data_IF_739270609844
#
_entry.id   IF_739270609844
#
_cell.length_a   1.000
_cell.length_b   1.000
_cell.length_c   1.000
_cell.angle_alpha   90.00
_cell.angle_beta   90.00
_cell.angle_gamma   90.00
#
_symmetry.space_group_name_H-M   'P 1'
#
loop_
_entity.id
_entity.type
_entity.pdbx_description
1 polymer ?
#
# COMPACT_ATOMS: atom_id res chain seq x y z
N UNK A 1 -23.11 5.58 11.48
CA UNK A 1 -22.19 5.59 10.66
C UNK A 1 -21.30 4.61 10.75
N UNK A 2 -20.26 3.40 10.17
CA UNK A 2 -19.43 2.37 10.30
C UNK A 2 -18.28 2.82 9.84
N UNK A 3 -17.09 3.34 10.61
CA UNK A 3 -15.85 3.18 10.15
C UNK A 3 -14.87 2.15 10.19
N UNK A 4 -14.98 0.93 8.80
CA UNK A 4 -14.32 -0.14 8.88
C UNK A 4 -12.83 0.05 8.51
N UNK A 5 -11.87 0.10 9.12
CA UNK A 5 -10.62 0.15 9.44
C UNK A 5 -9.80 -0.92 9.62
N UNK A 6 -10.53 -1.94 9.73
CA UNK A 6 -9.56 -3.14 10.39
C UNK A 6 -9.75 -4.06 9.24
N UNK A 7 -8.11 -4.07 9.31
CA UNK A 7 -7.49 -5.39 8.30
C UNK A 7 -6.04 -6.18 8.63
N UNK A 8 -5.73 -7.32 8.53
CA UNK A 8 -4.58 -7.84 8.82
C UNK A 8 -3.82 -7.22 7.27
N UNK A 9 -2.96 -6.52 7.64
CA UNK A 9 -1.53 -6.56 6.62
C UNK A 9 -0.49 -6.95 6.71
N UNK A 10 -0.36 -7.75 5.63
CA UNK A 10 0.83 -8.80 5.86
C UNK A 10 1.23 -8.95 4.16
N UNK A 11 2.45 -9.05 3.48
CA UNK A 11 2.64 -8.59 2.50
C UNK A 11 3.34 -10.26 2.12
N UNK A 12 3.37 -10.81 3.03
CA UNK A 12 4.84 -12.23 2.61
C UNK A 12 3.73 -13.18 3.23
N UNK A 13 2.22 -13.37 3.04
CA UNK A 13 0.82 -14.16 3.20
C UNK A 13 -0.01 -14.58 1.81
N UNK A 14 -0.14 -15.69 1.54
CA UNK A 14 -1.51 -15.67 0.54
C UNK A 14 -2.96 -15.58 0.75
N UNK A 15 -3.22 -15.43 -0.41
CA UNK A 15 -5.32 -14.48 0.20
C UNK A 15 -5.74 -15.89 1.27
N UNK A 16 -5.34 -16.88 1.46
CA UNK A 16 -6.21 -17.14 2.23
C UNK A 16 -6.18 -17.38 3.24
N UNK A 17 -4.92 -16.56 3.72
CA UNK A 17 -4.10 -16.57 5.30
C UNK A 17 -5.19 -15.23 5.96
N UNK A 18 -5.27 -13.95 4.65
CA UNK A 18 -6.30 -12.85 4.51
C UNK A 18 -8.10 -12.79 4.47
N UNK A 19 -8.07 -14.29 4.45
CA UNK A 19 -9.32 -13.94 3.49
C UNK A 19 -10.57 -13.76 4.73
N UNK A 20 -10.55 -14.70 5.93
CA UNK A 20 -11.44 -14.70 7.15
C UNK A 20 -10.83 -13.16 7.87
N UNK A 21 -9.83 -12.31 8.31
CA UNK A 21 -9.99 -11.01 8.00
C UNK A 21 -10.61 -10.00 7.54
N UNK A 22 -9.87 -9.98 6.02
CA UNK A 22 -9.93 -8.99 5.58
C UNK A 22 -11.73 -8.88 4.68
N UNK A 23 -11.89 -10.31 3.87
CA UNK A 23 -12.80 -10.25 3.34
C UNK A 23 -14.19 -10.89 4.43
N UNK A 24 -13.92 -12.03 4.77
CA UNK A 24 -15.44 -12.09 5.86
C UNK A 24 -15.58 -11.30 7.30
N UNK A 25 -14.59 -10.18 7.06
CA UNK A 25 -14.64 -9.26 8.17
C UNK A 25 -15.54 -8.33 7.45
N UNK A 26 -14.89 -7.73 6.63
CA UNK A 26 -15.63 -6.69 5.77
C UNK A 26 -16.86 -6.92 5.79
N UNK A 27 -17.31 -7.96 4.84
CA UNK A 27 -19.05 -8.56 4.37
C UNK A 27 -19.01 -8.99 6.18
N UNK A 28 -18.70 -9.27 7.23
CA UNK A 28 -19.76 -8.90 8.05
C UNK A 28 -20.25 -7.87 8.76
N UNK A 29 -19.39 -6.72 8.43
CA UNK A 29 -19.29 -5.22 8.36
C UNK A 29 -20.41 -4.75 8.04
N UNK A 30 -20.67 -5.24 6.61
CA UNK A 30 -21.46 -4.21 5.33
C UNK A 30 -22.93 -5.19 5.97
N UNK A 31 -22.93 -6.61 6.23
CA UNK A 31 -24.13 -7.06 6.73
C UNK A 31 -24.59 -6.22 8.28
N UNK A 32 -23.94 -5.39 9.04
CA UNK A 32 -24.44 -5.04 9.53
C UNK A 32 -24.66 -3.16 9.35
N UNK A 33 -23.99 -2.54 8.29
CA UNK A 33 -24.49 -1.85 7.43
C UNK A 33 -25.71 -1.48 6.79
N UNK A 34 -26.00 -2.85 6.53
CA UNK A 34 -27.22 -3.21 5.94
C UNK A 34 -28.50 -2.50 6.91
N UNK A 35 -28.49 -2.81 8.06
CA UNK A 35 -29.24 -2.25 8.63
C UNK A 35 -29.39 -0.82 8.95
N UNK A 36 -29.27 -0.19 8.14
CA UNK A 36 -29.91 1.43 7.96
C UNK A 36 -28.32 2.05 8.39
N UNK A 37 -26.99 1.86 8.27
CA UNK A 37 -26.23 2.17 8.42
C UNK A 37 -25.12 2.98 7.07
N UNK A 38 -24.74 4.67 7.21
CA UNK A 38 -23.37 4.61 6.40
C UNK A 38 -22.55 3.98 6.41
N UNK A 39 -21.33 3.08 5.39
CA UNK A 39 -20.62 2.10 5.46
C UNK A 39 -19.25 2.61 5.01
N UNK A 40 -18.28 3.38 6.21
CA UNK A 40 -16.81 3.92 5.78
C UNK A 40 -15.96 3.05 5.65
N UNK A 41 -15.32 2.50 4.04
CA UNK A 41 -14.67 1.51 4.06
C UNK A 41 -12.97 1.90 3.69
N UNK A 42 -11.81 1.27 4.34
CA UNK A 42 -10.86 1.94 4.22
C UNK A 42 -10.03 0.80 3.45
N UNK A 43 -9.79 0.83 2.35
CA UNK A 43 -9.40 0.23 0.89
C UNK A 43 -7.39 0.63 1.28
N UNK A 44 -6.81 0.39 -0.28
CA UNK A 44 -5.46 1.10 -0.63
C UNK A 44 -5.40 1.20 -1.87
N UNK A 45 -4.36 1.71 -2.02
CA UNK A 45 -3.79 2.59 -3.13
C UNK A 45 -3.08 1.15 -4.23
N UNK A 46 -3.05 0.61 -3.38
CA UNK A 46 -2.59 -0.98 -3.82
C UNK A 46 -3.54 -1.75 -4.54
N UNK A 47 -5.08 -1.99 -4.37
CA UNK A 47 -5.88 -2.20 -4.68
C UNK A 47 -5.60 -2.58 -6.61
N UNK A 48 -4.96 -1.81 -7.53
CA UNK A 48 -5.13 -1.97 -8.69
C UNK A 48 -3.19 -2.16 -9.08
N UNK A 49 -3.00 -3.22 -8.33
CA UNK A 49 -1.47 -3.82 -8.06
C UNK A 49 -0.56 -3.22 -9.18
N UNK A 50 0.12 -3.64 -9.89
CA UNK A 50 0.92 -3.44 -10.63
C UNK A 50 0.42 -2.40 -12.35
N UNK A 51 -0.59 -2.17 -12.06
CA UNK A 51 -1.17 -1.73 -13.51
C UNK A 51 -0.42 -0.61 -14.43
N UNK A 52 0.65 -0.05 -14.08
CA UNK A 52 1.66 1.09 -14.65
C UNK A 52 2.46 -0.14 -15.47
N UNK A 53 3.35 -0.93 -15.04
CA UNK A 53 4.42 -1.83 -15.97
C UNK A 53 3.85 -2.96 -16.32
N UNK A 54 2.44 -3.54 -16.13
CA UNK A 54 2.16 -4.70 -16.43
C UNK A 54 1.03 -4.44 -17.37
N UNK A 55 0.10 -3.21 -17.21
CA UNK A 55 -1.11 -3.15 -18.78
C UNK A 55 -0.99 -1.99 -19.33
N UNK A 56 0.55 -0.92 -18.84
CA UNK A 56 0.44 0.31 -19.42
C UNK A 56 -0.12 1.54 -19.40
N UNK A 57 -1.04 1.32 -18.25
CA UNK A 57 -1.18 2.35 -17.20
C UNK A 57 -1.27 3.61 -16.81
N UNK A 58 -1.28 4.73 -17.30
CA UNK A 58 -0.66 6.56 -17.29
C UNK A 58 -1.67 6.61 -15.89
N UNK A 59 -2.78 6.74 -15.77
CA UNK A 59 -3.56 7.13 -15.29
C UNK A 59 -4.59 6.72 -14.79
N UNK A 60 -5.02 6.89 -13.11
CA UNK A 60 -6.07 6.20 -12.35
C UNK A 60 -6.96 6.99 -12.12
N UNK A 61 -8.01 6.83 -12.37
CA UNK A 61 -9.25 8.15 -11.98
C UNK A 61 -10.50 7.34 -10.20
N UNK A 62 -10.16 7.71 -9.92
CA UNK A 62 -10.78 7.44 -8.60
C UNK A 62 -12.06 6.63 -8.63
N UNK A 63 -13.13 6.63 -9.79
CA UNK A 63 -14.07 6.32 -9.87
C UNK A 63 -13.90 5.25 -11.03
N UNK A 64 -13.06 5.03 -11.20
CA UNK A 64 -12.80 4.09 -12.27
C UNK A 64 -12.98 2.51 -11.43
N UNK A 65 -13.50 1.67 -12.61
CA UNK A 65 -13.65 0.12 -12.04
C UNK A 65 -12.24 -0.75 -12.20
N UNK A 66 -12.45 -1.39 -10.78
CA UNK A 66 -10.88 -2.22 -10.71
C UNK A 66 -10.67 -3.42 -11.72
N UNK A 67 -12.09 -3.57 -12.44
CA UNK A 67 -11.82 -4.95 -13.21
C UNK A 67 -10.86 -4.89 -14.28
N UNK A 68 -10.44 -3.84 -15.12
CA UNK A 68 -9.25 -3.59 -15.96
C UNK A 68 -8.10 -3.99 -15.50
N UNK A 69 -7.41 -3.86 -13.90
CA UNK A 69 -6.57 -3.42 -13.45
C UNK A 69 -6.14 -5.24 -12.60
N UNK A 70 -7.17 -6.39 -12.57
CA UNK A 70 -7.43 -7.54 -11.61
C UNK A 70 -5.90 -7.98 -12.27
N UNK A 71 -5.96 -8.35 -13.92
CA UNK A 71 -5.26 -8.60 -14.54
C UNK A 71 -3.30 -8.42 -14.04
N UNK A 72 -3.10 -7.33 -13.10
CA UNK A 72 -1.75 -6.82 -12.82
C UNK A 72 -1.79 -7.17 -11.44
N UNK A 73 -2.63 -7.39 -10.38
CA UNK A 73 -2.66 -7.94 -9.47
C UNK A 73 -2.00 -9.21 -9.08
N UNK A 74 -1.90 -10.19 -10.13
CA UNK A 74 -0.93 -11.55 -10.34
C UNK A 74 0.38 -11.08 -9.63
N UNK A 75 1.17 -10.32 -10.42
CA UNK A 75 2.43 -9.77 -10.26
C UNK A 75 2.34 -9.11 -8.63
N UNK A 76 1.94 -8.97 -7.88
CA UNK A 76 1.75 -8.05 -6.74
C UNK A 76 1.36 -9.31 -5.57
N UNK A 77 2.01 -8.95 -4.10
CA UNK A 77 2.19 -9.75 -2.81
C UNK A 77 0.23 -9.79 -2.98
N UNK A 78 -0.20 -11.02 -1.99
CA UNK A 78 -1.44 -11.42 -1.95
C UNK A 78 -2.74 -10.09 -1.13
N UNK A 79 -2.18 -9.49 -0.70
CA UNK A 79 -2.68 -8.19 -0.02
C UNK A 79 -3.08 -7.76 -0.76
N UNK A 80 -3.17 -6.96 -2.15
CA UNK A 80 -3.62 -6.14 -2.80
C UNK A 80 -4.70 -7.17 -3.59
N UNK A 81 -4.72 -8.33 -3.94
CA UNK A 81 -5.95 -8.55 -4.71
C UNK A 81 -7.03 -9.27 -3.44
N UNK A 82 -6.66 -9.21 -2.15
CA UNK A 82 -7.72 -9.46 -1.04
C UNK A 82 -8.25 -8.03 -1.01
N UNK A 83 -7.34 -6.72 -0.87
CA UNK A 83 -7.95 -5.15 -0.54
C UNK A 83 -9.34 -5.26 -2.08
N UNK A 84 -8.56 -5.61 -2.80
CA UNK A 84 -9.54 -5.48 -4.37
C UNK A 84 -10.85 -6.18 -4.62
N UNK A 85 -10.79 -7.54 -3.77
CA UNK A 85 -12.03 -8.26 -3.45
C UNK A 85 -13.22 -7.29 -2.45
N UNK A 86 -12.66 -7.10 -1.56
CA UNK A 86 -13.06 -6.29 -0.19
C UNK A 86 -14.08 -5.15 -0.72
N UNK A 87 -13.06 -4.31 -1.69
CA UNK A 87 -13.53 -2.96 -2.26
C UNK A 87 -14.80 -2.96 -3.16
N UNK A 88 -14.61 -4.67 -3.71
CA UNK A 88 -15.89 -4.69 -4.90
C UNK A 88 -16.49 -5.01 -4.43
N UNK A 89 -16.82 -5.85 -2.65
CA UNK A 89 -18.21 -5.87 -2.01
C UNK A 89 -18.89 -4.70 -1.74
N UNK A 90 -17.82 -3.97 -1.62
CA UNK A 90 -18.31 -2.66 -1.44
C UNK A 90 -18.90 -1.66 -1.81
N UNK A 91 -18.42 -1.62 -3.15
CA UNK A 91 -18.88 -0.92 -4.70
C UNK A 91 -19.93 -1.67 -4.63
N UNK A 92 -20.49 -3.65 -4.68
CA UNK A 92 -21.41 -4.01 -5.04
C UNK A 92 -22.95 -3.76 -4.36
N UNK A 93 -22.37 -3.37 -2.81
CA UNK A 93 -23.40 -3.28 -1.74
C UNK A 93 -23.76 -1.50 -2.32
N UNK A 94 -23.05 -0.74 -2.84
CA UNK A 94 -23.35 0.70 -2.93
C UNK A 94 -24.16 0.66 -4.42
N UNK A 95 -24.11 -0.11 -5.33
CA UNK A 95 -25.03 -0.38 -6.53
C UNK A 95 -26.52 -1.01 -6.05
N UNK A 96 -26.33 -1.56 -4.67
CA UNK A 96 -27.80 -2.04 -4.06
C UNK A 96 -28.07 -0.52 -3.00
N UNK A 97 -28.09 0.48 -3.38
CA UNK A 97 -27.97 1.23 -2.76
C UNK A 97 -27.95 1.56 -0.96
N UNK A 98 -26.69 1.01 -0.24
CA UNK A 98 -26.12 1.07 0.55
C UNK A 98 -25.33 2.13 0.58
N UNK A 99 -25.39 3.25 1.30
CA UNK A 99 -24.66 4.53 1.43
C UNK A 99 -23.15 4.30 2.53
N UNK A 100 -22.44 4.50 0.69
CA UNK A 100 -20.86 3.81 1.05
C UNK A 100 -19.72 4.72 0.57
N UNK A 101 -18.46 5.04 1.23
CA UNK A 101 -17.48 5.87 1.00
C UNK A 101 -16.33 4.37 1.13
N UNK A 102 -15.37 4.76 0.04
CA UNK A 102 -14.09 4.22 -0.11
C UNK A 102 -13.29 5.18 0.14
N UNK A 103 -12.11 4.73 0.78
CA UNK A 103 -10.88 5.45 0.95
C UNK A 103 -9.95 4.69 1.19
N UNK A 104 -8.41 4.66 0.03
CA UNK A 104 -7.41 4.48 -0.27
C UNK A 104 -6.38 5.11 0.29
N UNK A 105 -5.80 5.00 1.46
CA UNK A 105 -4.57 6.11 1.67
C UNK A 105 -3.32 5.43 1.03
N UNK A 106 -2.62 6.08 0.73
CA UNK A 106 -0.86 5.77 0.60
C UNK A 106 -0.22 5.30 1.79
N UNK A 107 0.52 5.16 1.73
CA UNK A 107 1.54 4.34 3.20
C UNK A 107 1.92 5.35 4.03
N UNK A 108 1.15 5.11 5.16
CA UNK A 108 1.20 6.14 6.54
C UNK A 108 2.84 6.06 6.89
N UNK A 109 2.98 7.36 6.77
CA UNK A 109 4.11 7.80 7.74
C UNK A 109 3.86 7.93 9.55
N UNK A 110 4.00 7.55 10.16
CA UNK A 110 3.92 7.45 11.86
C UNK A 110 4.90 8.96 12.39
N UNK A 111 4.68 9.74 13.26
CA UNK A 111 5.45 10.50 13.50
C UNK A 111 6.40 10.06 14.28
N UNK A 112 7.27 10.66 14.76
CA UNK A 112 8.61 10.39 14.93
C UNK A 112 8.91 9.60 16.21
N UNK A 113 7.90 9.73 17.15
CA UNK A 113 8.57 8.83 18.79
C UNK A 113 8.42 7.44 18.53
N UNK A 114 7.63 7.02 17.81
CA UNK A 114 7.32 5.56 18.03
C UNK A 114 7.71 5.07 16.76
N UNK A 115 8.86 5.32 15.40
CA UNK A 115 9.24 4.20 14.61
C UNK A 115 10.16 3.43 15.16
N UNK A 116 10.58 3.04 16.80
CA UNK A 116 11.17 1.95 16.77
C UNK A 116 10.25 0.65 16.92
N UNK A 117 9.40 0.43 16.36
CA UNK A 117 8.50 -0.87 16.58
C UNK A 117 7.88 -0.92 15.62
N UNK A 118 7.94 -0.09 14.76
CA UNK A 118 6.71 -0.48 13.08
C UNK A 118 7.59 -1.58 12.81
N UNK A 119 6.50 -2.76 12.58
CA UNK A 119 6.67 -3.53 11.35
C UNK A 119 6.12 -3.49 10.08
N UNK A 120 5.79 -2.17 9.53
CA UNK A 120 5.78 -2.15 8.49
C UNK A 120 6.92 -1.61 7.42
N UNK A 121 6.88 -2.64 6.34
CA UNK A 121 7.48 -2.84 5.27
C UNK A 121 8.33 -2.24 4.69
N UNK A 122 7.81 -0.49 4.69
CA UNK A 122 8.17 0.33 3.82
C UNK A 122 9.47 1.02 5.29
N UNK A 123 9.00 1.48 6.28
CA UNK A 123 9.99 1.49 7.61
C UNK A 123 10.85 0.73 7.75
N UNK A 124 10.43 -1.17 7.57
CA UNK A 124 11.59 -1.69 8.16
C UNK A 124 12.83 -1.48 6.85
N UNK A 125 12.66 -1.47 5.38
CA UNK A 125 13.54 -0.94 4.25
C UNK A 125 14.05 0.05 4.80
N UNK A 126 14.31 0.99 4.97
CA UNK A 126 14.68 2.24 5.11
C UNK A 126 15.72 2.01 6.29
N UNK A 127 14.94 1.31 7.86
CA UNK A 127 15.67 1.05 8.32
C UNK A 127 17.16 0.22 8.44
N UNK A 128 17.03 -0.98 7.29
CA UNK A 128 18.01 -1.53 6.92
C UNK A 128 18.77 -1.15 5.96
N UNK A 129 18.53 -0.40 4.83
CA UNK A 129 19.44 0.53 4.19
C UNK A 129 20.59 1.32 5.20
N UNK A 130 20.23 1.43 6.18
CA UNK A 130 21.10 2.11 7.11
C UNK A 130 22.36 1.58 7.49
N UNK A 131 22.41 -0.03 8.16
CA UNK A 131 23.16 -0.63 8.10
C UNK A 131 24.17 -0.68 7.05
N UNK A 132 23.49 -0.79 5.53
CA UNK A 132 24.16 -1.06 4.21
C UNK A 132 24.62 -0.60 3.58
N UNK A 133 24.24 1.21 4.15
CA UNK A 133 24.50 2.39 3.88
C UNK A 133 24.17 2.17 2.39
N UNK A 134 23.31 1.62 1.86
CA UNK A 134 23.38 1.57 -0.04
C UNK A 134 21.54 1.53 -0.12
N UNK A 135 21.14 2.49 -0.88
CA UNK A 135 19.68 2.65 -1.17
C UNK A 135 19.99 1.62 -3.20
N UNK A 136 19.13 1.16 -3.63
CA UNK A 136 18.80 0.67 -4.65
C UNK A 136 18.44 1.66 -5.22
N UNK A 137 18.73 1.98 -6.41
CA UNK A 137 18.53 2.78 -7.65
C UNK A 137 17.05 2.14 -8.17
N UNK A 138 15.84 3.13 -7.61
CA UNK A 138 14.76 2.59 -7.67
C UNK A 138 13.93 3.80 -7.98
N UNK A 139 13.34 4.12 -9.25
CA UNK A 139 12.36 5.54 -9.34
C UNK A 139 10.74 4.96 -9.05
N UNK A 140 10.71 5.11 -7.58
CA UNK A 140 9.47 4.93 -7.29
C UNK A 140 9.32 5.67 -6.38
N UNK A 141 7.96 5.90 -6.26
CA UNK A 141 7.20 6.71 -5.61
C UNK A 141 6.70 6.45 -4.30
N UNK A 142 7.02 6.03 -2.62
CA UNK A 142 6.65 5.78 -1.84
C UNK A 142 5.34 6.31 -1.25
N UNK A 143 4.60 7.14 -2.19
CA UNK A 143 3.46 7.87 -1.72
C UNK A 143 2.68 7.85 0.11
N UNK A 144 4.11 8.20 0.46
CA UNK A 144 3.83 8.44 2.30
C UNK A 144 2.63 9.32 2.62
N UNK A 145 2.18 9.45 3.67
CA UNK A 145 0.87 10.32 3.72
C UNK A 145 1.36 10.58 5.52
N UNK A 146 0.75 11.24 6.05
CA UNK A 146 0.67 11.53 7.34
C UNK A 146 -0.49 11.31 7.49
N UNK A 147 -0.33 10.40 8.66
CA UNK A 147 -1.76 9.99 9.72
C UNK A 147 -3.03 11.01 10.32
N UNK A 148 -2.25 12.41 10.49
CA UNK A 148 -3.20 13.20 11.41
C UNK A 148 -3.95 14.04 9.70
N UNK A 149 -3.38 13.57 8.69
CA UNK A 149 -4.09 14.02 6.89
C UNK A 149 -4.53 13.13 6.56
N UNK A 150 -4.39 11.97 6.90
CA UNK A 150 -5.51 10.94 6.55
C UNK A 150 -7.18 10.99 7.20
N UNK A 151 -6.68 11.10 8.93
CA UNK A 151 -7.47 11.86 9.98
C UNK A 151 -8.54 12.45 9.27
N UNK A 152 -7.93 14.31 9.09
CA UNK A 152 -8.69 15.37 8.75
C UNK A 152 -9.39 14.79 8.14
N UNK A 153 -9.01 14.45 6.28
CA UNK A 153 -9.26 14.31 4.94
C UNK A 153 -10.79 13.05 5.16
N UNK A 154 -10.25 12.19 5.56
CA UNK A 154 -11.67 11.25 5.91
C UNK A 154 -12.64 11.60 6.92
N UNK A 155 -12.56 12.38 8.13
CA UNK A 155 -13.48 13.09 9.11
C UNK A 155 -14.61 14.38 8.09
N UNK A 156 -13.53 15.11 7.18
CA UNK A 156 -14.03 15.84 6.32
C UNK A 156 -15.16 15.53 5.19
N UNK A 157 -14.82 14.30 4.70
CA UNK A 157 -15.39 13.47 3.42
C UNK A 157 -16.98 13.07 4.69
N UNK A 158 -16.26 12.51 5.60
CA UNK A 158 -17.62 11.61 6.19
C UNK A 158 -18.53 12.67 6.63
N UNK A 159 -18.44 13.99 6.52
CA UNK A 159 -19.12 15.25 7.64
C UNK A 159 -20.52 15.28 5.86
N UNK A 160 -20.14 14.93 4.84
CA UNK A 160 -21.10 15.64 3.99
C UNK A 160 -21.65 14.24 3.06
N UNK A 161 -23.10 14.21 2.85
CA UNK A 161 -24.14 13.27 2.42
C UNK A 161 -23.67 12.97 1.07
N UNK A 162 -22.99 14.08 0.32
CA UNK A 162 -23.01 14.54 -1.56
C UNK A 162 -21.38 13.88 -1.67
N UNK A 163 -21.06 12.86 -0.63
CA UNK A 163 -19.47 12.51 -1.07
C UNK A 163 -19.84 11.04 -0.91
N UNK A 164 -21.07 10.58 -0.59
CA UNK A 164 -21.73 8.98 -0.70
C UNK A 164 -21.35 8.41 -1.83
N UNK A 165 -21.17 7.20 -2.28
CA UNK A 165 -21.08 6.49 -3.42
C UNK A 165 -19.85 6.95 -4.11
N UNK A 166 -18.63 7.57 -3.39
CA UNK A 166 -17.91 8.44 -3.81
C UNK A 166 -16.50 7.63 -3.35
N UNK A 167 -15.44 7.11 -4.25
CA UNK A 167 -13.92 6.61 -4.20
C UNK A 167 -12.97 7.62 -3.74
N UNK A 168 -11.91 7.65 -2.49
CA UNK A 168 -11.10 8.36 -3.20
C UNK A 168 -9.77 8.11 -2.51
N UNK A 169 -8.73 8.93 -3.41
CA UNK A 169 -7.19 8.33 -3.04
C UNK A 169 -6.83 9.39 -2.13
N UNK A 170 -6.68 8.86 -0.67
CA UNK A 170 -6.02 10.37 0.23
C UNK A 170 -4.33 9.45 0.12
N UNK A 171 -4.08 10.64 -0.50
CA UNK A 171 -2.49 10.85 -1.25
C UNK A 171 -2.11 11.93 -1.13
N UNK A 172 -0.34 12.39 -1.31
CA UNK A 172 0.16 13.61 -1.07
C UNK A 172 -0.65 15.03 -2.02
N UNK A 173 -1.74 15.62 -1.74
CA UNK A 173 -2.27 16.30 -2.90
C UNK A 173 -0.81 17.29 -4.13
N UNK A 174 -0.27 17.30 -3.38
CA UNK A 174 1.57 17.72 -4.14
C UNK A 174 2.05 16.19 -4.25
N UNK A 175 1.91 15.78 -5.82
CA UNK A 175 2.72 14.99 -6.41
C UNK A 175 4.30 15.06 -6.30
N UNK A 176 5.15 16.21 -6.76
CA UNK A 176 5.98 16.34 -6.53
C UNK A 176 7.02 16.85 -4.87
N UNK A 177 6.06 16.58 -3.75
CA UNK A 177 6.41 16.01 -2.66
C UNK A 177 6.23 14.62 -2.60
N UNK A 178 5.62 13.87 -2.96
CA UNK A 178 6.15 12.42 -2.93
C UNK A 178 7.69 11.68 -3.25
N UNK A 179 8.10 11.78 -1.77
CA UNK A 179 9.57 11.06 -1.31
C UNK A 179 9.58 9.54 -2.95
N UNK A 180 11.08 9.48 -3.66
CA UNK A 180 11.37 8.65 -4.20
C UNK A 180 11.97 7.59 -3.20
N UNK A 181 12.33 6.39 -4.03
CA UNK A 181 13.12 5.52 -3.16
C UNK A 181 14.57 6.37 -3.15
N UNK A 182 14.86 6.60 -4.26
CA UNK A 182 16.29 7.34 -4.57
C UNK A 182 16.14 8.81 -3.46
N UNK A 183 15.23 9.55 -3.64
CA UNK A 183 15.12 10.99 -2.88
C UNK A 183 15.34 10.48 -1.41
N UNK A 184 15.11 9.45 -0.62
CA UNK A 184 15.09 9.14 0.73
C UNK A 184 16.70 8.94 0.91
N UNK A 185 17.97 8.76 -0.34
CA UNK A 185 19.03 8.36 -0.10
C UNK A 185 19.64 10.22 0.09
N UNK A 186 18.89 11.31 -0.21
CA UNK A 186 19.18 13.09 -0.05
C UNK A 186 18.67 12.77 1.42
N UNK A 187 17.12 12.48 2.00
CA UNK A 187 16.63 13.18 2.68
C UNK A 187 17.50 12.30 3.97
N UNK A 188 18.20 10.91 4.02
CA UNK A 188 19.13 11.06 5.13
C UNK A 188 20.57 11.16 5.15
N UNK A 189 21.11 11.14 4.06
CA UNK A 189 22.24 12.26 3.97
C UNK A 189 22.04 13.63 4.69
N UNK A 190 21.02 14.27 4.59
CA UNK A 190 20.89 15.50 4.90
C UNK A 190 20.95 15.26 6.55
N UNK A 191 20.03 14.27 6.88
CA UNK A 191 19.98 13.73 8.36
C UNK A 191 21.09 13.31 9.48
N UNK A 192 22.27 13.34 8.18
CA UNK A 192 23.91 13.17 9.35
C UNK A 192 24.10 11.37 8.75
N UNK A 193 23.33 10.64 7.89
CA UNK A 193 23.62 9.37 7.78
C UNK A 193 23.67 8.89 6.32
N UNK A 194 25.29 8.90 6.06
CA UNK A 194 25.74 9.04 5.22
C UNK A 194 25.37 7.20 3.89
N UNK A 195 24.68 7.45 2.95
CA UNK A 195 24.41 6.40 2.00
C UNK A 195 24.19 6.80 1.00
N UNK A 196 24.52 5.77 -0.35
CA UNK A 196 25.04 5.75 -1.61
C UNK A 196 23.79 4.88 -2.36
N UNK A 197 23.93 5.59 -3.22
CA UNK A 197 22.76 4.73 -4.24
C UNK A 197 23.58 3.56 -5.21
N UNK A 198 23.02 2.65 -5.06
CA UNK A 198 23.54 1.54 -5.81
C UNK A 198 22.45 0.93 -7.21
N UNK A 199 23.21 0.18 -7.60
CA UNK A 199 22.69 -0.92 -8.79
C UNK A 199 21.66 -1.53 -8.43
N UNK A 200 19.67 -1.70 -8.36
CA UNK A 200 19.15 -3.20 -7.72
C UNK A 200 20.10 -4.09 -7.13
N UNK A 201 20.10 -5.06 -8.19
CA UNK A 201 20.86 -6.19 -8.32
C UNK A 201 21.99 -6.21 -6.91
N UNK A 202 22.97 -5.11 -7.32
CA UNK A 202 23.79 -5.05 -6.12
C UNK A 202 23.46 -5.12 -5.11
N UNK A 203 22.10 -4.54 -4.82
CA UNK A 203 21.77 -3.91 -3.26
C UNK A 203 21.25 -5.22 -2.95
N UNK A 204 20.48 -6.04 -3.50
CA UNK A 204 19.63 -7.32 -3.58
C UNK A 204 21.09 -8.04 -3.32
N UNK A 205 21.66 -8.28 -3.29
CA UNK A 205 22.87 -9.25 -2.73
C UNK A 205 23.29 -9.23 -1.68
N UNK A 206 23.40 -7.49 -1.08
CA UNK A 206 24.08 -6.92 -0.22
C UNK A 206 23.10 -7.50 0.91
N UNK A 207 21.65 -7.30 0.67
CA UNK A 207 20.50 -7.59 1.50
C UNK A 207 20.46 -9.42 1.76
N UNK A 208 21.06 -9.99 0.93
CA UNK A 208 21.23 -11.07 0.76
C UNK A 208 21.92 -11.80 2.03
N UNK A 209 23.36 -11.21 1.62
CA UNK A 209 24.51 -11.88 2.12
C UNK A 209 24.31 -11.19 3.98
N UNK A 210 24.11 -9.98 4.42
CA UNK A 210 24.02 -9.88 5.65
C UNK A 210 22.12 -9.88 6.10
N UNK A 211 21.50 -10.74 5.30
CA UNK A 211 20.32 -11.14 5.98
C UNK A 211 20.78 -12.25 7.39
N UNK A 212 19.80 -12.73 8.01
CA UNK A 212 19.88 -13.81 9.31
C UNK A 212 18.42 -14.52 9.32
N UNK A 213 18.50 -15.64 9.20
CA UNK A 213 17.53 -16.71 9.45
C UNK A 213 16.34 -16.48 9.76
N UNK A 214 16.40 -15.53 11.15
CA UNK A 214 15.51 -15.18 11.99
C UNK A 214 15.01 -13.65 11.68
N UNK A 215 15.50 -12.93 10.76
CA UNK A 215 15.75 -12.12 10.45
C UNK A 215 14.32 -11.41 9.25
N UNK A 216 13.63 -10.53 9.72
CA UNK A 216 12.92 -10.02 8.87
C UNK A 216 13.20 -9.72 7.65
N UNK A 217 14.24 -9.52 6.90
CA UNK A 217 15.10 -9.37 5.68
C UNK A 217 14.58 -10.78 4.85
N UNK A 218 14.70 -11.92 5.72
CA UNK A 218 14.17 -13.61 5.00
C UNK A 218 13.27 -13.23 4.61
N UNK A 219 12.25 -13.10 5.25
CA UNK A 219 10.49 -12.94 4.58
C UNK A 219 10.46 -12.22 3.57
N UNK A 220 11.35 -11.04 3.36
CA UNK A 220 11.16 -9.86 2.20
C UNK A 220 11.76 -10.45 1.18
N UNK A 221 12.63 -11.06 0.83
CA UNK A 221 13.59 -11.78 0.17
C UNK A 221 12.87 -12.54 -0.94
N UNK A 222 11.85 -12.78 -1.45
CA UNK A 222 11.04 -13.11 -2.45
C UNK A 222 10.53 -11.92 -3.58
N UNK A 223 10.40 -10.58 -2.29
CA UNK A 223 9.97 -9.63 -3.12
C UNK A 223 10.75 -8.95 -3.58
N UNK A 224 12.40 -8.83 -2.98
CA UNK A 224 13.26 -8.46 -3.86
C UNK A 224 13.59 -9.30 -4.68
N UNK A 225 13.82 -10.69 -4.56
CA UNK A 225 14.78 -11.51 -6.01
C UNK A 225 13.50 -12.06 -6.74
N UNK A 226 12.25 -12.36 -6.41
CA UNK A 226 11.60 -12.92 -7.23
C UNK A 226 11.08 -12.27 -8.36
N UNK A 227 11.66 -12.65 -10.06
CA UNK A 227 11.10 -12.40 -11.21
C UNK A 227 9.96 -12.51 -11.43
N UNK A 228 9.32 -11.66 -11.55
CA UNK A 228 7.56 -11.43 -11.62
C UNK A 228 7.23 -10.99 -13.35
N UNK A 229 7.98 -9.88 -13.85
CA UNK A 229 7.86 -9.53 -15.32
C UNK A 229 9.15 -9.67 -15.87
N UNK A 230 9.56 -10.75 -16.94
CA UNK A 230 10.96 -10.69 -17.56
C UNK A 230 11.96 -10.84 -16.59
N UNK A 231 12.51 -9.89 -16.54
CA UNK A 231 13.95 -9.95 -15.99
C UNK A 231 13.98 -9.31 -14.60
N UNK A 232 12.59 -8.10 -14.50
CA UNK A 232 12.61 -7.29 -13.13
C UNK A 232 12.08 -8.24 -11.92
N UNK A 233 11.95 -7.86 -10.75
CA UNK A 233 11.36 -8.55 -9.56
C UNK A 233 10.58 -8.11 -9.09
N UNK A 234 9.41 -8.04 -8.30
CA UNK A 234 8.07 -7.94 -8.14
C UNK A 234 8.89 -6.65 -7.32
N UNK A 235 10.00 -6.05 -6.97
CA UNK A 235 9.90 -4.75 -5.77
C UNK A 235 10.26 -4.01 -7.42
N UNK A 236 10.98 -4.15 -8.34
CA UNK A 236 11.17 -3.17 -9.36
C UNK A 236 10.04 -3.28 -9.94
N UNK A 237 9.01 -3.89 -10.16
CA UNK A 237 7.55 -3.38 -10.61
C UNK A 237 6.22 -2.65 -9.94
N UNK A 238 6.69 -2.34 -8.99
CA UNK A 238 5.69 -1.88 -7.55
C UNK A 238 6.15 -0.50 -7.53
N UNK A 239 4.75 -0.11 -8.72
CA UNK A 239 4.97 1.69 -9.00
C UNK A 239 3.51 1.86 -8.35
#
# INVERSE_FOLDING_TARGET
>A
MIFHAGAKVNFCEFYREHRTSNVLGACNALRLAAAGKVFHYFSSIDTRGLTGFTLGTKELYEYESLMPHTQAVRYDLGYSGIQGTAESMVRCMHDRALPTVIYRPGHHRRQQDRMKQSRRLHVQIVRRMHPARHVPKLDQRLEYVAVNYVKSAVMHIASSDEKLGRSYSILSPDQSKSVTVIDTCGVTNEAGHPVEVIEYNDWVEQVFEKQRPDGLLASLLPMFRERVLGRLARWEVSQ
#
